data_IF_984667795072
#
_entry.id   IF_984667795072
#
_cell.length_a   1.000
_cell.length_b   1.000
_cell.length_c   1.000
_cell.angle_alpha   90.00
_cell.angle_beta   90.00
_cell.angle_gamma   90.00
#
_symmetry.space_group_name_H-M   'P 1'
#
loop_
_entity.id
_entity.type
_entity.pdbx_description
1 polymer ?
#
# COMPACT_ATOMS: atom_id res chain seq x y z
N UNK A 1 -7.90 -6.56 5.86
CA UNK A 1 -9.16 -6.39 5.06
C UNK A 1 -10.16 -6.81 5.35
N UNK A 2 -11.15 -6.27 4.72
CA UNK A 2 -12.39 -6.87 5.35
C UNK A 2 -13.19 -8.01 4.15
N UNK A 3 -13.34 -9.53 3.70
CA UNK A 3 -13.68 -9.87 3.15
C UNK A 3 -15.33 -10.62 3.55
N UNK A 4 -16.11 -10.12 2.82
CA UNK A 4 -17.30 -10.35 3.02
C UNK A 4 -17.71 -11.66 2.04
N UNK A 5 -18.38 -12.03 2.51
CA UNK A 5 -18.81 -13.72 2.36
C UNK A 5 -20.62 -13.88 2.95
N UNK A 6 -21.56 -14.77 2.13
CA UNK A 6 -22.88 -15.54 2.56
C UNK A 6 -23.35 -15.31 3.95
N UNK A 7 -21.97 -15.72 4.76
CA UNK A 7 -21.98 -15.82 5.94
C UNK A 7 -21.59 -15.34 6.92
N UNK A 8 -21.17 -13.50 6.12
CA UNK A 8 -21.18 -12.27 7.15
C UNK A 8 -19.92 -11.68 6.61
N UNK A 9 -19.61 -10.61 7.50
CA UNK A 9 -18.11 -10.41 7.27
C UNK A 9 -17.16 -10.52 8.16
N UNK A 10 -15.75 -10.91 7.59
CA UNK A 10 -14.57 -11.75 8.32
C UNK A 10 -13.09 -10.41 8.08
N UNK A 11 -12.89 -9.86 9.43
CA UNK A 11 -11.19 -9.09 9.14
C UNK A 11 -10.33 -10.22 8.96
N UNK A 12 -9.49 -10.31 7.43
CA UNK A 12 -8.23 -10.88 7.37
C UNK A 12 -7.29 -10.18 7.19
N UNK A 13 -5.97 -10.01 8.52
CA UNK A 13 -5.10 -9.53 8.53
C UNK A 13 -4.08 -9.91 7.96
N UNK A 14 -2.98 -9.26 7.42
CA UNK A 14 -1.58 -9.97 6.67
C UNK A 14 -1.25 -10.90 7.78
N UNK A 15 -1.00 -12.38 7.22
CA UNK A 15 -0.58 -13.88 7.90
C UNK A 15 1.01 -13.18 8.04
N UNK A 16 1.71 -12.42 7.43
CA UNK A 16 3.08 -12.69 7.43
C UNK A 16 3.19 -12.06 8.96
N UNK A 17 2.86 -10.63 8.71
CA UNK A 17 2.67 -9.51 9.57
C UNK A 17 2.39 -10.43 11.28
N UNK A 18 0.89 -10.99 10.93
CA UNK A 18 0.48 -11.95 12.48
C UNK A 18 1.83 -12.46 12.90
N UNK A 19 2.58 -13.35 11.98
CA UNK A 19 3.24 -14.23 12.43
C UNK A 19 4.55 -13.58 12.89
N UNK A 20 4.87 -12.43 12.64
CA UNK A 20 5.89 -11.69 13.03
C UNK A 20 5.44 -11.12 14.20
N UNK A 21 4.54 -10.32 14.61
CA UNK A 21 3.90 -9.89 16.17
C UNK A 21 3.73 -11.10 16.80
N UNK A 22 3.35 -12.40 16.54
CA UNK A 22 3.33 -13.24 17.41
C UNK A 22 4.57 -14.38 18.06
N UNK A 23 5.93 -14.15 16.73
CA UNK A 23 7.15 -14.13 17.24
C UNK A 23 7.28 -13.20 18.79
N UNK A 24 7.17 -12.05 17.93
CA UNK A 24 7.91 -11.01 19.36
C UNK A 24 6.91 -10.94 20.36
N UNK A 25 5.76 -11.81 20.63
CA UNK A 25 5.10 -11.39 21.82
C UNK A 25 4.23 -10.08 21.81
N UNK A 26 3.79 -9.63 20.71
CA UNK A 26 3.45 -8.64 20.67
C UNK A 26 1.79 -8.41 20.18
N UNK A 27 1.24 -9.67 19.44
CA UNK A 27 0.19 -10.27 19.41
C UNK A 27 -0.77 -10.14 20.60
N UNK A 28 -1.91 -9.18 20.75
CA UNK A 28 -2.73 -9.69 21.52
C UNK A 28 -4.15 -8.28 20.79
N UNK A 29 -5.48 -8.68 21.09
CA UNK A 29 -6.20 -8.29 20.73
C UNK A 29 -6.58 -6.52 20.83
N UNK A 30 -5.82 -6.14 21.63
CA UNK A 30 -5.84 -4.35 21.80
C UNK A 30 -5.09 -3.83 20.51
N UNK A 31 -3.91 -4.69 20.21
CA UNK A 31 -3.13 -4.49 18.94
C UNK A 31 -4.00 -4.62 17.84
N UNK A 32 -4.48 -5.50 17.84
CA UNK A 32 -5.70 -5.90 16.33
C UNK A 32 -6.59 -4.85 16.51
N UNK A 33 -7.22 -4.01 17.57
CA UNK A 33 -8.33 -3.12 17.84
C UNK A 33 -7.16 -1.82 16.89
N UNK A 34 -6.19 -1.63 17.10
CA UNK A 34 -5.55 -0.41 17.11
C UNK A 34 -5.20 -0.26 14.97
N UNK A 35 -5.04 -1.93 14.75
CA UNK A 35 -4.38 -2.24 13.56
C UNK A 35 -5.53 -1.90 12.45
N UNK A 36 -6.92 -2.41 13.37
CA UNK A 36 -8.49 -2.04 12.80
C UNK A 36 -8.43 -0.45 12.26
N UNK A 37 -8.60 0.25 12.90
CA UNK A 37 -8.82 1.21 13.60
C UNK A 37 -7.77 2.44 12.53
N UNK A 38 -6.32 1.88 12.48
CA UNK A 38 -5.63 2.21 11.37
C UNK A 38 -5.81 1.85 10.45
N UNK A 39 -6.87 0.82 9.50
CA UNK A 39 -7.17 0.66 8.61
C UNK A 39 -6.05 -0.50 7.75
N UNK A 40 -5.04 -1.23 8.69
CA UNK A 40 -4.26 -1.88 8.25
C UNK A 40 -2.54 -0.71 8.04
N UNK A 41 -2.64 0.05 8.76
CA UNK A 41 -1.38 0.78 8.94
C UNK A 41 -1.13 0.45 10.62
N UNK A 42 0.49 -0.03 10.39
CA UNK A 42 0.82 0.13 11.62
C UNK A 42 1.95 0.65 11.97
N UNK A 43 2.10 1.62 10.89
CA UNK A 43 3.25 2.97 11.42
C UNK A 43 3.14 3.91 12.71
N UNK A 44 1.80 4.00 12.82
CA UNK A 44 1.22 5.03 14.28
C UNK A 44 1.60 4.33 15.28
N UNK A 45 1.71 2.50 15.18
CA UNK A 45 1.59 2.57 16.74
C UNK A 45 3.19 2.09 17.25
N UNK A 46 3.06 3.17 18.52
CA UNK A 46 4.50 2.79 19.13
C UNK A 46 4.54 1.74 19.63
N UNK A 47 3.89 0.51 19.92
CA UNK A 47 4.65 -0.73 20.21
C UNK A 47 5.49 -1.99 19.30
N UNK A 48 5.46 -1.24 17.82
CA UNK A 48 5.45 -1.87 16.90
C UNK A 48 7.03 -1.70 16.73
N UNK A 49 8.20 -2.40 16.01
CA UNK A 49 9.28 -1.81 16.38
C UNK A 49 9.61 -1.45 14.73
N UNK A 50 10.33 -0.64 14.03
CA UNK A 50 10.51 0.73 13.06
C UNK A 50 11.02 -0.30 12.17
N UNK A 51 11.56 -1.65 12.22
CA UNK A 51 12.21 -2.74 11.37
C UNK A 51 11.07 -3.05 10.52
N UNK A 52 9.97 -3.66 11.47
CA UNK A 52 8.42 -4.47 11.19
C UNK A 52 7.43 -3.01 10.24
N UNK A 53 7.53 -1.64 11.16
CA UNK A 53 6.86 -0.82 10.13
C UNK A 53 7.78 -0.16 8.75
N UNK A 54 8.97 -0.80 8.58
CA UNK A 54 9.77 -0.10 7.38
C UNK A 54 9.05 -1.51 6.52
N UNK A 55 8.86 -2.72 6.59
CA UNK A 55 8.84 -3.83 5.71
C UNK A 55 7.37 -4.25 5.38
N UNK A 56 6.25 -3.86 6.43
CA UNK A 56 4.91 -3.84 6.25
C UNK A 56 4.50 -1.96 5.91
N UNK A 57 4.80 -1.51 5.29
CA UNK A 57 4.03 -0.23 4.94
C UNK A 57 3.13 -0.62 3.81
N UNK A 58 2.03 -0.01 3.61
CA UNK A 58 1.04 0.17 2.88
C UNK A 58 1.17 0.57 1.53
N UNK A 59 0.43 0.65 0.86
CA UNK A 59 0.62 1.22 -0.54
C UNK A 59 0.12 2.57 -0.20
N UNK A 60 -0.38 3.43 0.58
CA UNK A 60 -0.70 4.62 0.43
C UNK A 60 0.87 5.52 1.37
N UNK A 61 1.42 4.66 2.05
CA UNK A 61 2.56 4.70 2.72
C UNK A 61 3.88 4.87 1.39
N UNK A 62 4.10 4.03 0.66
CA UNK A 62 4.82 3.73 -0.42
C UNK A 62 5.17 5.30 -1.48
N UNK A 63 5.73 6.01 -1.79
CA UNK A 63 6.48 6.96 -2.42
C UNK A 63 6.49 6.31 -4.11
N UNK A 64 5.29 6.84 -4.80
CA UNK A 64 4.46 6.47 -5.93
C UNK A 64 6.29 6.17 -7.43
N UNK A 65 6.93 7.31 -6.89
CA UNK A 65 8.02 7.40 -7.94
C UNK A 65 8.64 5.75 -7.93
N UNK A 66 9.35 5.91 -6.34
CA UNK A 66 10.14 3.96 -6.29
C UNK A 66 8.80 3.25 -7.12
N UNK A 67 7.55 2.92 -6.89
CA UNK A 67 6.92 2.00 -7.93
C UNK A 67 7.22 2.20 -9.42
N UNK A 68 7.12 3.13 -9.65
CA UNK A 68 7.74 3.56 -10.78
C UNK A 68 8.48 3.00 -11.59
N UNK A 69 9.89 3.19 -10.89
CA UNK A 69 11.53 2.95 -10.73
C UNK A 69 11.30 1.51 -10.92
N UNK A 70 10.57 0.67 -10.25
CA UNK A 70 10.77 -0.98 -10.17
C UNK A 70 9.57 -1.57 -11.42
N UNK A 71 8.71 -0.72 -11.46
CA UNK A 71 8.00 -0.80 -12.70
C UNK A 71 8.73 -0.62 -14.01
N UNK A 72 9.87 0.24 -14.62
CA UNK A 72 10.67 0.96 -15.34
C UNK A 72 11.54 -0.45 -15.11
N UNK A 73 12.13 -0.60 -14.20
CA UNK A 73 13.42 -1.72 -13.91
C UNK A 73 13.22 -3.16 -14.57
N UNK A 74 11.94 -3.51 -14.04
CA UNK A 74 11.24 -4.98 -14.51
C UNK A 74 10.68 -4.95 -16.14
N UNK A 75 10.55 -3.70 -16.36
CA UNK A 75 9.79 -3.38 -17.94
C UNK A 75 10.94 -3.97 -18.89
N UNK A 76 12.03 -3.95 -18.80
CA UNK A 76 13.39 -4.27 -19.79
C UNK A 76 13.01 -5.94 -20.21
N UNK A 77 12.19 -6.98 -19.15
CA UNK A 77 12.03 -8.12 -19.75
C UNK A 77 10.48 -8.69 -19.68
N UNK A 78 9.55 -7.23 -20.12
CA UNK A 78 8.72 -7.66 -20.38
C UNK A 78 8.25 -7.44 -21.87
N UNK A 79 7.78 -8.02 -22.86
CA UNK A 79 8.14 -8.15 -24.31
C UNK A 79 7.00 -7.23 -24.79
N UNK A 80 5.73 -7.63 -23.96
CA UNK A 80 4.48 -6.35 -23.93
C UNK A 80 4.31 -5.43 -22.78
N UNK A 81 3.35 -5.11 -22.07
CA UNK A 81 3.60 -4.31 -20.72
C UNK A 81 2.60 -5.10 -19.73
N UNK A 82 2.60 -3.78 -18.56
CA UNK A 82 2.20 -4.45 -16.86
C UNK A 82 1.22 -3.42 -17.02
N UNK A 83 0.05 -4.09 -16.11
CA UNK A 83 -1.28 -3.16 -15.00
C UNK A 83 -0.42 -2.61 -14.05
N UNK A 84 -0.34 -1.65 -14.46
CA UNK A 84 0.51 -0.20 -13.30
C UNK A 84 -0.92 0.18 -12.72
N UNK A 85 -1.22 0.15 -11.55
CA UNK A 85 -2.07 0.98 -10.53
C UNK A 85 -1.11 2.28 -9.72
N UNK A 86 -1.75 3.16 -9.92
CA UNK A 86 -0.60 4.17 -9.07
C UNK A 86 -1.67 5.01 -8.27
N UNK A 87 -1.29 4.81 -6.61
CA UNK A 87 -2.06 4.77 -5.83
C UNK A 87 -1.52 6.36 -4.80
N UNK A 88 -2.40 7.34 -4.77
CA UNK A 88 -2.46 8.14 -4.28
C UNK A 88 -3.49 8.85 -3.38
N UNK A 89 -2.93 9.05 -2.08
CA UNK A 89 -3.91 9.88 -0.96
C UNK A 89 -4.77 10.81 -1.54
N UNK A 90 -3.78 11.68 -2.22
CA UNK A 90 -4.22 13.14 -2.01
C UNK A 90 -3.88 13.77 -3.79
N UNK A 91 -4.69 12.95 -4.44
CA UNK A 91 -3.81 13.82 -5.86
C UNK A 91 -4.15 14.58 -6.04
N UNK A 92 -3.21 16.02 -6.62
CA UNK A 92 -3.29 17.40 -7.46
C UNK A 92 -3.21 16.68 -9.02
N UNK A 93 -3.49 17.90 -9.54
CA UNK A 93 -3.51 17.55 -11.34
C UNK A 93 -1.85 17.72 -11.40
N UNK A 94 -1.46 18.54 -10.61
CA UNK A 94 0.15 18.52 -10.86
C UNK A 94 0.72 17.10 -10.44
N UNK A 95 0.86 16.57 -9.50
CA UNK A 95 1.49 15.54 -9.11
C UNK A 95 1.07 14.26 -9.97
N UNK A 96 -0.34 14.17 -10.38
CA UNK A 96 -0.60 13.17 -10.99
C UNK A 96 -0.14 13.22 -12.55
N UNK A 97 -0.30 14.98 -12.97
CA UNK A 97 1.10 14.89 -14.36
C UNK A 97 2.34 14.82 -13.88
N UNK A 98 2.82 14.98 -12.90
CA UNK A 98 5.03 14.79 -12.81
C UNK A 98 4.46 13.33 -12.62
N UNK A 99 3.78 12.00 -12.20
CA UNK A 99 4.04 10.89 -11.94
C UNK A 99 3.68 10.13 -13.53
N UNK A 100 3.08 10.16 -14.33
CA UNK A 100 2.48 10.08 -15.71
C UNK A 100 3.57 10.10 -16.27
N UNK A 101 4.40 11.84 -16.50
CA UNK A 101 5.40 12.47 -17.42
C UNK A 101 6.84 11.71 -17.04
N UNK A 102 6.65 11.45 -15.82
CA UNK A 102 8.09 10.46 -14.89
C UNK A 102 7.70 9.34 -15.36
N UNK A 103 6.59 8.24 -15.89
CA UNK A 103 6.95 6.97 -16.36
C UNK A 103 7.53 7.13 -17.30
N UNK A 104 6.62 7.41 -18.29
CA UNK A 104 6.97 8.26 -19.67
C UNK A 104 8.11 7.96 -20.14
N UNK A 105 9.05 8.94 -19.79
CA UNK A 105 10.40 9.31 -19.61
C UNK A 105 11.08 8.17 -19.48
N UNK A 106 10.85 7.26 -18.47
CA UNK A 106 11.90 6.11 -18.07
C UNK A 106 11.09 4.46 -18.95
N UNK A 107 10.17 5.04 -20.30
CA UNK A 107 10.25 4.39 -20.94
C UNK A 107 8.72 3.40 -20.97
N UNK A 108 8.38 3.54 -19.98
CA UNK A 108 7.09 3.24 -19.91
C UNK A 108 6.22 2.53 -20.96
N UNK A 109 5.69 1.56 -21.19
CA UNK A 109 4.55 1.30 -22.06
C UNK A 109 3.21 1.61 -21.90
N UNK A 110 2.98 1.59 -20.56
CA UNK A 110 1.97 1.77 -19.77
C UNK A 110 2.01 2.76 -18.76
N UNK A 111 1.46 3.82 -18.52
CA UNK A 111 1.58 4.66 -17.03
C UNK A 111 1.19 4.60 -15.92
N UNK A 112 -0.27 4.17 -16.36
CA UNK A 112 -0.94 4.03 -15.62
C UNK A 112 -2.25 3.41 -16.31
N UNK A 113 -2.83 2.06 -15.26
CA UNK A 113 -3.68 1.35 -15.72
C UNK A 113 -4.95 1.88 -14.87
N UNK A 114 -4.92 1.98 -13.14
CA UNK A 114 -5.68 2.70 -12.65
C UNK A 114 -5.14 3.81 -11.81
N UNK A 115 -6.14 4.71 -11.44
CA UNK A 115 -5.71 5.81 -10.13
C UNK A 115 -6.58 5.82 -9.26
N UNK A 116 -5.87 4.65 -7.85
CA UNK A 116 -6.73 4.36 -6.86
C UNK A 116 -6.05 5.73 -5.53
N UNK A 117 -7.88 6.20 -5.08
CA UNK A 117 -7.59 7.31 -4.41
C UNK A 117 -8.24 6.59 -3.09
N UNK A 118 -8.07 7.17 -1.99
CA UNK A 118 -8.48 6.54 -1.05
C UNK A 118 -10.28 6.67 -0.72
N UNK A 119 -11.33 6.21 -0.28
CA UNK A 119 -12.18 6.70 0.22
C UNK A 119 -12.31 7.87 1.50
N UNK A 120 -13.18 8.52 1.14
CA UNK A 120 -13.24 10.04 2.14
C UNK A 120 -12.70 9.95 3.48
N UNK A 121 -13.22 8.52 4.06
CA UNK A 121 -12.82 8.09 5.38
C UNK A 121 -11.01 7.83 5.68
N UNK A 122 -10.41 7.53 4.56
CA UNK A 122 -9.05 7.23 4.56
C UNK A 122 -8.14 8.26 3.96
N UNK A 123 -8.28 9.33 3.82
CA UNK A 123 -7.40 10.86 3.75
C UNK A 123 -7.01 11.46 4.82
N UNK A 124 -7.53 10.77 6.10
CA UNK A 124 -7.39 11.15 7.51
C UNK A 124 -6.17 10.32 8.23
N UNK A 125 -5.53 9.41 7.69
CA UNK A 125 -4.59 8.76 8.30
C UNK A 125 -3.15 8.17 7.17
N UNK A 126 -3.03 9.10 6.58
CA UNK A 126 -2.12 9.53 5.32
C UNK A 126 -1.30 10.56 5.22
#
# INVERSE_FOLDING_TARGET
>A
YVRRTLAGEFVVTNSHLMADLVRLGLWNESLKEQIMANRGSIQAIPEIPDDLKELYRTVWEIKQKVVIDFAADRGIFIDQSQSLNLFMAKPTPASLSSALVYGHKLGLKTDATALEIPSADGAASA
#
